data_IF_535569963202
#
_entry.id   IF_535569963202
#
_cell.length_a   1.000
_cell.length_b   1.000
_cell.length_c   1.000
_cell.angle_alpha   90.00
_cell.angle_beta   90.00
_cell.angle_gamma   90.00
#
_symmetry.space_group_name_H-M   'P 1'
#
loop_
_entity.id
_entity.type
_entity.pdbx_description
1 polymer ?
#
# COMPACT_ATOMS: atom_id res chain seq x y z
N UNK A 1 -27.28 -27.54 0.03
CA UNK A 1 -26.38 -27.01 -1.64
C UNK A 1 -24.67 -26.54 -0.83
N UNK A 2 -24.07 -27.71 -0.67
CA UNK A 2 -22.25 -27.57 0.04
C UNK A 2 -21.50 -27.21 -1.02
N UNK A 3 -21.10 -26.07 -1.86
CA UNK A 3 -20.00 -25.82 -2.25
C UNK A 3 -19.11 -24.65 -1.95
N UNK A 4 -18.22 -24.55 -1.08
CA UNK A 4 -16.84 -24.22 -1.14
C UNK A 4 -16.04 -25.04 -0.22
N UNK A 5 -15.32 -25.73 -1.47
CA UNK A 5 -13.95 -26.11 -0.52
C UNK A 5 -13.21 -25.04 0.37
N UNK A 6 -13.29 -25.36 1.46
CA UNK A 6 -12.91 -23.90 2.90
C UNK A 6 -11.84 -23.52 2.69
N UNK A 7 -11.48 -22.62 1.75
CA UNK A 7 -10.20 -21.95 1.90
C UNK A 7 -9.57 -21.59 2.98
N UNK A 8 -8.51 -22.02 3.50
CA UNK A 8 -7.52 -21.81 4.99
C UNK A 8 -7.27 -20.10 4.52
N UNK A 9 -7.55 -19.06 5.10
CA UNK A 9 -7.40 -18.05 5.05
C UNK A 9 -5.95 -17.39 6.05
N UNK A 10 -5.55 -16.51 6.19
CA UNK A 10 -4.86 -15.62 7.27
C UNK A 10 -5.98 -15.05 8.29
N UNK A 11 -5.63 -15.15 9.42
CA UNK A 11 -6.45 -15.45 10.64
C UNK A 11 -7.13 -13.81 10.31
N UNK A 12 -6.29 -12.69 10.27
CA UNK A 12 -7.12 -11.60 9.99
C UNK A 12 -8.04 -11.25 8.35
N UNK A 13 -7.98 -11.74 8.06
CA UNK A 13 -8.72 -11.96 6.77
C UNK A 13 -10.14 -12.34 6.90
N UNK A 14 -10.50 -13.31 8.28
CA UNK A 14 -11.69 -14.00 8.17
C UNK A 14 -12.42 -13.18 8.99
N UNK A 15 -12.30 -11.89 9.29
CA UNK A 15 -12.71 -11.16 10.27
C UNK A 15 -13.75 -10.51 9.33
N UNK A 16 -13.62 -9.99 7.94
CA UNK A 16 -14.63 -9.84 7.53
C UNK A 16 -14.45 -9.97 6.23
N UNK A 17 -15.77 -10.01 4.95
CA UNK A 17 -16.05 -10.89 3.66
C UNK A 17 -14.92 -9.60 2.88
N UNK A 18 -15.40 -8.55 3.35
CA UNK A 18 -14.17 -7.15 2.09
C UNK A 18 -12.97 -7.99 2.37
N UNK A 19 -12.50 -7.94 3.46
CA UNK A 19 -10.71 -8.46 4.13
C UNK A 19 -10.80 -10.19 3.47
N UNK A 20 -12.00 -10.79 3.37
CA UNK A 20 -11.15 -12.01 2.72
C UNK A 20 -11.45 -11.56 1.08
N UNK A 21 -11.81 -11.00 0.53
CA UNK A 21 -11.86 -11.01 -0.95
C UNK A 21 -10.85 -9.82 -1.25
N UNK A 22 -10.30 -9.42 -0.49
CA UNK A 22 -8.55 -8.23 -0.68
C UNK A 22 -8.14 -9.56 -0.51
N UNK A 23 -7.72 -9.81 0.45
CA UNK A 23 -7.00 -10.69 0.78
C UNK A 23 -6.30 -12.13 -0.24
N UNK A 24 -7.42 -12.38 -0.71
CA UNK A 24 -7.99 -13.65 -2.02
C UNK A 24 -7.42 -13.01 -3.02
N UNK A 25 -7.74 -11.32 -3.59
CA UNK A 25 -7.58 -11.25 -5.10
C UNK A 25 -6.51 -10.30 -4.87
N UNK A 26 -6.07 -9.33 -3.85
CA UNK A 26 -5.02 -8.04 -3.90
C UNK A 26 -3.83 -8.57 -2.87
N UNK A 27 -3.78 -8.87 -1.97
CA UNK A 27 -2.91 -9.00 -0.63
C UNK A 27 -2.01 -10.15 -0.99
N UNK A 28 -0.52 -9.56 -1.22
CA UNK A 28 0.84 -10.49 -1.24
C UNK A 28 0.52 -10.95 -2.51
N UNK A 29 -0.14 -10.14 -3.56
CA UNK A 29 0.21 -10.09 -5.25
C UNK A 29 0.92 -9.43 -6.00
N UNK A 30 2.06 -9.80 -6.11
CA UNK A 30 3.48 -8.81 -6.84
C UNK A 30 2.78 -7.93 -7.47
N UNK A 31 3.21 -6.49 -7.25
CA UNK A 31 2.56 -5.19 -8.07
C UNK A 31 3.93 -4.49 -8.46
N UNK A 32 4.02 -4.39 -9.99
CA UNK A 32 4.65 -3.74 -10.87
C UNK A 32 4.96 -2.43 -11.38
N UNK A 33 3.58 -2.11 -11.33
CA UNK A 33 3.09 -0.69 -11.80
C UNK A 33 3.47 0.48 -10.75
N UNK A 34 4.45 1.26 -10.98
CA UNK A 34 5.32 2.10 -9.82
C UNK A 34 3.76 3.14 -9.58
N UNK A 35 2.75 3.60 -10.35
CA UNK A 35 1.87 4.03 -10.06
C UNK A 35 0.86 3.69 -9.02
N UNK A 36 0.59 2.18 -8.88
CA UNK A 36 -0.41 1.32 -8.64
C UNK A 36 0.48 1.19 -7.20
N UNK A 37 2.15 1.10 -7.08
CA UNK A 37 2.73 0.93 -5.62
C UNK A 37 3.11 2.23 -5.05
N UNK A 38 2.81 3.16 -5.41
CA UNK A 38 2.57 4.76 -5.38
C UNK A 38 1.31 4.97 -4.61
N UNK A 39 0.25 4.31 -5.02
CA UNK A 39 -0.79 4.58 -4.38
C UNK A 39 -0.90 4.00 -3.13
N UNK A 40 -1.25 2.55 -3.40
CA UNK A 40 -1.25 1.96 -1.96
C UNK A 40 0.31 2.51 -1.00
N UNK A 41 1.15 2.65 -1.35
CA UNK A 41 1.49 3.32 -0.18
C UNK A 41 1.25 4.71 0.50
N UNK A 42 0.55 5.24 -0.39
CA UNK A 42 -0.26 6.90 0.27
C UNK A 42 -1.47 5.85 1.09
N UNK A 43 -2.41 4.77 0.90
CA UNK A 43 -3.66 4.24 1.49
C UNK A 43 -2.57 3.87 2.84
N UNK A 44 -1.48 3.02 2.85
CA UNK A 44 -0.87 2.80 3.80
C UNK A 44 -0.18 3.78 5.08
N UNK A 45 0.16 5.23 4.37
CA UNK A 45 0.14 6.20 4.81
C UNK A 45 -1.08 6.47 5.87
N UNK A 46 -1.97 6.38 5.26
CA UNK A 46 -3.36 6.74 5.81
C UNK A 46 -3.88 6.04 7.06
N UNK A 47 -3.44 4.68 7.06
CA UNK A 47 -3.86 3.61 7.77
C UNK A 47 -3.09 3.85 9.57
N UNK A 48 -2.02 4.55 9.11
CA UNK A 48 -1.69 4.95 10.87
C UNK A 48 -2.61 4.96 11.92
N UNK A 49 -2.73 4.37 12.71
CA UNK A 49 -3.65 4.63 13.68
C UNK A 49 -5.17 3.98 13.49
N UNK A 50 -5.36 2.98 12.66
CA UNK A 50 -6.77 2.94 12.15
C UNK A 50 -6.30 1.18 11.50
N UNK A 51 -7.79 0.93 11.83
CA UNK A 51 -7.36 -0.51 11.06
C UNK A 51 -7.60 -0.57 9.70
N UNK A 52 -6.82 -1.55 8.73
CA UNK A 52 -6.70 -1.70 7.24
C UNK A 52 -8.50 -1.69 6.68
N UNK A 53 -9.28 -2.57 7.45
CA UNK A 53 -10.71 -2.36 7.06
C UNK A 53 -11.26 -1.02 6.65
N UNK A 54 -10.96 0.01 7.23
CA UNK A 54 -11.58 1.09 7.63
C UNK A 54 -11.01 1.93 6.25
N UNK A 55 -9.40 1.77 5.91
CA UNK A 55 -9.16 2.39 4.58
C UNK A 55 -9.88 1.71 3.12
N UNK A 56 -9.86 0.51 3.53
CA UNK A 56 -10.44 -0.68 2.54
C UNK A 56 -11.96 -0.46 1.86
N UNK A 57 -12.95 -0.12 3.16
CA UNK A 57 -14.07 0.46 2.75
C UNK A 57 -14.28 1.89 2.48
N UNK A 58 -13.01 2.99 2.36
CA UNK A 58 -12.97 4.19 1.77
C UNK A 58 -11.88 4.11 0.52
N UNK A 59 -11.61 3.19 0.12
CA UNK A 59 -10.67 3.47 -1.17
C UNK A 59 -11.12 4.07 -2.13
N UNK A 60 -12.19 3.56 -2.70
CA UNK A 60 -13.12 4.39 -3.86
C UNK A 60 -13.46 5.40 -3.54
N UNK A 61 -13.60 6.21 -2.48
CA UNK A 61 -13.99 8.07 -1.85
C UNK A 61 -12.41 8.59 -1.44
N UNK A 62 -11.48 7.95 -1.03
CA UNK A 62 -9.81 8.39 -1.35
C UNK A 62 -9.52 8.68 -3.11
N UNK A 63 -9.97 7.67 -3.53
CA UNK A 63 -9.31 7.48 -5.28
C UNK A 63 -10.18 8.75 -5.93
N UNK A 64 -11.41 8.61 -5.18
CA UNK A 64 -12.40 10.05 -5.73
C UNK A 64 -11.83 11.65 -5.53
N UNK A 65 -11.21 12.04 -3.92
CA UNK A 65 -10.97 12.44 -3.41
C UNK A 65 -9.67 13.04 -3.73
N UNK A 66 -8.29 12.21 -4.19
CA UNK A 66 -7.27 12.21 -4.45
C UNK A 66 -7.05 12.47 -5.90
N UNK A 67 -8.76 12.24 -7.10
CA UNK A 67 -8.05 12.54 -8.59
C UNK A 67 -8.21 11.35 -8.81
N UNK A 68 -8.17 10.08 -8.63
CA UNK A 68 -7.43 8.87 -9.05
C UNK A 68 -6.00 8.22 -8.60
N UNK A 69 -5.58 9.04 -7.70
CA UNK A 69 -4.21 9.07 -7.56
C UNK A 69 -3.05 9.43 -8.42
N UNK A 70 -3.20 10.19 -9.33
CA UNK A 70 -2.55 11.04 -10.13
C UNK A 70 -1.57 11.93 -10.00
N UNK A 71 -0.79 11.82 -9.99
CA UNK A 71 0.50 12.57 -8.78
C UNK A 71 0.36 14.15 -9.58
N UNK A 72 0.25 14.23 -11.20
CA UNK A 72 0.51 15.05 -11.92
C UNK A 72 -0.74 16.02 -11.92
N UNK A 73 -2.23 15.30 -10.88
CA UNK A 73 -2.98 16.50 -10.68
C UNK A 73 -3.07 16.64 -9.10
N UNK A 74 -2.44 15.59 -8.48
CA UNK A 74 -2.37 15.93 -6.87
C UNK A 74 -1.01 17.04 -6.79
N UNK A 75 -0.32 17.07 -7.42
CA UNK A 75 0.90 18.11 -7.20
C UNK A 75 0.10 19.37 -6.97
N UNK A 76 -0.65 19.44 -7.59
CA UNK A 76 -1.71 20.89 -8.19
C UNK A 76 -2.97 21.41 -6.87
N UNK A 77 -2.64 20.58 -6.17
CA UNK A 77 -3.85 21.14 -4.93
C UNK A 77 -3.29 22.14 -4.24
N UNK A 78 -4.31 22.80 -3.96
CA UNK A 78 -3.91 24.00 -3.07
C UNK A 78 -4.46 23.74 -1.75
N UNK A 79 -4.41 25.02 -1.03
CA UNK A 79 -5.01 24.90 0.14
C UNK A 79 -6.73 24.89 0.77
N UNK A 80 -7.05 25.42 -0.38
CA UNK A 80 -8.85 25.17 -0.88
C UNK A 80 -8.87 24.16 -1.04
N UNK A 81 -7.70 23.18 -1.67
CA UNK A 81 -8.26 21.17 -1.81
C UNK A 81 -8.17 20.78 -0.55
N UNK A 82 -6.85 21.64 0.33
CA UNK A 82 -6.87 20.61 1.41
C UNK A 82 -7.85 20.90 2.57
N UNK A 83 -8.58 22.21 2.71
CA UNK A 83 -9.86 22.41 3.16
C UNK A 83 -11.24 22.04 2.86
N UNK A 84 -11.04 21.40 1.42
CA UNK A 84 -11.87 20.56 0.90
C UNK A 84 -11.92 19.01 1.36
N UNK A 85 -10.79 18.80 1.33
CA UNK A 85 -10.23 17.21 1.71
C UNK A 85 -10.61 17.25 3.19
N UNK A 86 -10.56 18.26 4.20
CA UNK A 86 -11.00 17.85 5.71
C UNK A 86 -12.29 18.01 5.71
N UNK A 87 -12.82 18.87 4.72
CA UNK A 87 -14.63 18.17 4.56
C UNK A 87 -15.27 17.19 4.84
N UNK A 88 -14.41 16.19 3.88
CA UNK A 88 -14.67 14.99 3.05
C UNK A 88 -15.24 14.09 4.12
N UNK A 89 -15.96 13.70 4.55
CA UNK A 89 -16.31 12.11 5.44
C UNK A 89 -16.03 11.36 5.09
N UNK A 90 -15.85 10.95 3.55
CA UNK A 90 -15.74 9.76 2.92
C UNK A 90 -14.04 8.82 3.11
N UNK A 91 -13.31 10.15 3.31
CA UNK A 91 -11.64 9.68 3.63
C UNK A 91 -11.59 9.64 5.07
N UNK A 92 -10.34 9.76 5.70
CA UNK A 92 -9.79 9.70 6.69
C UNK A 92 -9.26 11.78 7.06
N UNK A 93 -10.23 12.02 7.47
CA UNK A 93 -10.15 13.88 7.52
C UNK A 93 -8.52 14.33 8.87
N UNK A 94 -7.31 13.98 7.94
CA UNK A 94 -6.27 14.39 8.61
C UNK A 94 -5.55 15.14 7.43
N UNK A 95 -5.14 16.74 8.01
CA UNK A 95 -4.57 17.49 7.25
C UNK A 95 -3.29 16.77 6.56
N UNK A 96 -2.38 16.72 8.37
CA UNK A 96 -0.91 16.04 8.09
C UNK A 96 -0.92 14.76 7.19
N UNK A 97 -1.93 14.13 6.90
CA UNK A 97 -1.63 13.46 5.84
C UNK A 97 -2.29 13.44 4.42
N UNK A 98 -3.11 14.37 4.20
CA UNK A 98 -3.41 15.09 2.95
C UNK A 98 -2.47 15.81 2.82
N UNK A 99 -1.92 16.78 2.85
CA UNK A 99 -0.83 17.58 2.99
C UNK A 99 0.45 16.58 2.88
N UNK A 100 0.90 15.31 3.62
CA UNK A 100 1.83 14.70 3.38
C UNK A 100 1.33 13.53 1.36
N UNK A 101 0.11 13.48 1.39
CA UNK A 101 -0.13 12.84 -0.13
C UNK A 101 0.71 13.63 -0.91
N UNK A 102 0.14 15.38 -0.51
CA UNK A 102 0.51 15.87 -1.87
C UNK A 102 1.99 16.53 -2.27
N UNK A 103 2.68 16.27 -0.97
CA UNK A 103 4.18 16.19 -1.14
C UNK A 103 4.89 15.01 -1.74
N UNK A 104 3.99 13.59 -1.33
CA UNK A 104 4.70 12.56 -1.45
C UNK A 104 4.51 12.21 -3.53
N UNK A 105 3.62 13.36 -3.81
CA UNK A 105 3.12 13.02 -4.92
C UNK A 105 4.64 14.11 -5.65
N UNK A 106 4.83 15.37 -4.97
CA UNK A 106 6.20 15.80 -5.48
C UNK A 106 7.50 15.20 -5.54
N UNK A 107 7.64 14.03 -4.65
CA UNK A 107 8.82 13.10 -4.18
C UNK A 107 8.45 12.27 -5.48
N UNK A 108 7.50 11.80 -6.09
CA UNK A 108 7.08 10.82 -6.75
C UNK A 108 7.74 11.18 -8.28
N UNK A 109 7.21 12.62 -8.24
CA UNK A 109 7.47 13.05 -9.83
C UNK A 109 8.83 13.72 -9.86
N UNK A 110 9.87 13.81 -8.56
CA UNK A 110 10.87 14.60 -9.36
C UNK A 110 12.14 13.18 -8.80
N UNK A 111 11.54 11.82 -8.47
CA UNK A 111 12.04 10.87 -9.00
C UNK A 111 12.07 10.45 -10.44
N UNK A 112 10.73 10.26 -10.82
CA UNK A 112 10.70 10.42 -12.42
C UNK A 112 11.41 11.42 -13.33
N UNK A 113 11.31 12.71 -12.92
CA UNK A 113 11.95 13.80 -14.01
C UNK A 113 13.53 13.22 -13.37
N UNK A 114 14.08 12.50 -12.48
CA UNK A 114 15.97 12.52 -12.22
C UNK A 114 15.69 10.95 -12.79
N UNK A 115 14.71 10.49 -13.90
CA UNK A 115 14.92 8.77 -14.29
C UNK A 115 14.96 7.75 -13.79
N UNK A 116 14.37 8.02 -12.44
CA UNK A 116 14.43 6.98 -11.78
C UNK A 116 12.90 6.19 -11.46
N UNK A 117 12.84 4.95 -12.04
CA UNK A 117 11.46 4.60 -11.68
C UNK A 117 11.22 4.27 -10.57
N UNK A 118 9.89 4.06 -9.88
CA UNK A 118 9.56 3.98 -8.66
C UNK A 118 9.55 2.42 -7.92
N UNK A 119 9.19 1.81 -9.36
CA UNK A 119 8.80 0.26 -9.15
C UNK A 119 10.25 -0.18 -9.06
N UNK A 120 11.29 0.01 -10.44
CA UNK A 120 12.54 -0.92 -10.21
C UNK A 120 13.42 -0.12 -8.74
N UNK A 121 12.89 1.26 -8.49
CA UNK A 121 13.87 1.64 -7.40
C UNK A 121 13.43 0.48 -5.86
N UNK A 122 11.98 0.34 -5.63
CA UNK A 122 11.43 -0.59 -4.52
C UNK A 122 11.79 -2.33 -5.09
N UNK A 123 11.98 -2.58 -6.16
CA UNK A 123 12.01 -3.85 -6.40
C UNK A 123 13.54 -4.28 -6.27
N UNK A 124 14.50 -3.06 -6.69
CA UNK A 124 15.94 -3.21 -6.64
C UNK A 124 16.03 -3.52 -5.19
N UNK A 125 15.99 -2.65 -4.36
CA UNK A 125 16.20 -2.60 -2.69
C UNK A 125 15.61 -4.36 -2.57
N UNK A 126 14.44 -4.81 -2.94
CA UNK A 126 14.47 -5.58 -2.61
C UNK A 126 14.68 -7.11 -3.39
N UNK A 127 15.91 -7.08 -3.82
CA UNK A 127 16.36 -7.87 -4.63
C UNK A 127 15.56 -8.42 -5.84
N UNK A 128 14.70 -7.85 -6.50
CA UNK A 128 14.04 -7.82 -7.49
C UNK A 128 12.65 -8.68 -7.49
N UNK A 129 12.37 -9.71 -6.62
CA UNK A 129 11.64 -11.17 -6.55
C UNK A 129 10.66 -10.79 -5.53
N UNK A 130 9.92 -11.79 -5.06
CA UNK A 130 8.86 -11.86 -3.84
C UNK A 130 9.84 -12.27 -2.71
N UNK A 131 9.50 -11.84 -1.91
CA UNK A 131 10.33 -12.46 -0.26
C UNK A 131 9.66 -13.24 -0.04
N UNK A 132 9.73 -14.81 0.17
CA UNK A 132 8.61 -15.67 0.46
C UNK A 132 9.34 -15.90 1.86
N UNK A 133 8.21 -15.77 3.14
CA UNK A 133 8.35 -15.59 4.35
C UNK A 133 8.17 -17.17 4.77
N UNK A 134 9.51 -17.86 5.59
CA UNK A 134 9.56 -19.15 5.21
C UNK A 134 9.39 -19.36 6.79
N UNK A 135 9.59 -18.96 7.90
CA UNK A 135 9.92 -18.99 9.03
C UNK A 135 8.51 -19.26 9.86
N UNK A 136 7.16 -18.35 9.26
CA UNK A 136 5.68 -17.96 10.10
C UNK A 136 5.84 -16.97 10.94
N UNK A 137 7.21 -16.75 11.38
CA UNK A 137 6.87 -14.99 12.15
C UNK A 137 6.60 -14.30 11.09
N UNK A 138 5.65 -13.21 11.79
CA UNK A 138 5.43 -12.00 11.12
C UNK A 138 5.54 -10.63 11.65
N UNK A 139 6.80 -10.27 11.76
CA UNK A 139 7.36 -9.33 12.53
C UNK A 139 6.46 -7.88 12.12
N UNK A 140 6.35 -6.91 12.90
CA UNK A 140 5.86 -5.22 12.58
C UNK A 140 6.62 -4.66 11.45
N UNK A 141 8.31 -5.17 11.70
CA UNK A 141 9.18 -4.22 10.68
C UNK A 141 10.16 -5.25 10.27
N UNK A 142 10.95 -4.49 9.42
CA UNK A 142 12.14 -6.03 9.46
C UNK A 142 13.36 -4.80 9.02
N UNK A 143 14.69 -5.15 8.82
CA UNK A 143 15.68 -3.93 8.79
C UNK A 143 15.38 -3.47 7.04
N UNK A 144 15.12 -4.91 5.98
CA UNK A 144 14.32 -4.35 4.80
C UNK A 144 13.38 -2.70 4.56
N UNK A 145 12.79 -3.06 5.90
CA UNK A 145 12.01 -2.37 5.36
C UNK A 145 11.98 -0.88 6.53
N UNK A 146 12.92 -0.67 7.28
CA UNK A 146 13.88 0.42 7.87
C UNK A 146 14.73 1.11 6.69
N UNK A 147 15.70 0.39 6.00
CA UNK A 147 16.32 0.86 4.79
C UNK A 147 15.51 1.41 3.51
N UNK A 148 13.99 1.05 3.22
CA UNK A 148 13.06 1.10 2.11
C UNK A 148 12.60 2.73 2.75
N UNK A 149 12.28 2.72 3.99
CA UNK A 149 11.91 3.74 4.75
C UNK A 149 12.59 5.08 4.62
N UNK A 150 14.23 4.68 5.02
CA UNK A 150 14.89 6.10 4.92
C UNK A 150 15.60 6.54 3.38
N UNK A 151 15.08 5.56 2.90
CA UNK A 151 15.08 5.65 0.88
C UNK A 151 14.19 6.71 0.79
N UNK A 152 12.99 6.47 1.18
CA UNK A 152 12.15 6.99 0.94
C UNK A 152 11.87 8.36 1.52
N UNK A 153 12.40 8.39 2.79
CA UNK A 153 12.29 9.44 3.61
C UNK A 153 13.84 10.72 2.71
N UNK A 154 14.27 10.05 2.76
CA UNK A 154 15.68 10.83 1.81
C UNK A 154 14.93 11.84 0.60
N UNK A 155 14.08 11.07 0.16
CA UNK A 155 13.50 11.58 -1.45
C UNK A 155 12.14 12.73 -1.19
N UNK A 156 12.36 12.92 0.11
CA UNK A 156 11.33 13.94 0.67
C UNK A 156 9.65 13.02 1.21
N UNK A 157 9.67 11.92 0.77
CA UNK A 157 8.20 11.26 1.48
C UNK A 157 8.34 11.28 2.86
N UNK A 158 6.45 11.21 3.00
CA UNK A 158 6.68 11.94 4.28
C UNK A 158 5.12 10.37 4.51
N UNK A 159 5.00 10.13 6.30
CA UNK A 159 4.21 8.66 6.84
C UNK A 159 4.35 7.77 5.89
N UNK A 160 5.75 7.15 6.01
CA UNK A 160 7.02 6.48 5.66
C UNK A 160 7.51 5.60 6.58
N UNK A 161 6.87 5.52 7.60
CA UNK A 161 7.94 4.86 9.06
C UNK A 161 7.94 3.24 8.75
N UNK A 162 8.89 2.46 9.01
CA UNK A 162 9.12 1.00 8.47
C UNK A 162 8.45 0.28 8.84
N UNK A 163 6.87 0.11 9.95
CA UNK A 163 5.78 -0.35 10.07
C UNK A 163 4.81 -0.52 8.76
N UNK A 164 4.88 0.87 8.64
CA UNK A 164 3.85 1.40 7.46
C UNK A 164 4.32 0.56 6.11
N UNK A 165 5.89 0.98 5.90
CA UNK A 165 6.45 0.36 4.43
C UNK A 165 6.47 -1.27 4.80
N UNK A 166 6.53 -1.95 5.45
CA UNK A 166 6.43 -3.23 5.93
C UNK A 166 5.00 -3.72 5.59
N UNK A 167 4.05 -3.30 6.17
CA UNK A 167 2.81 -3.43 6.02
C UNK A 167 2.64 -3.40 3.91
N UNK A 168 3.15 -1.96 3.44
CA UNK A 168 2.98 -1.80 2.41
C UNK A 168 3.76 -2.97 1.41
N UNK A 169 4.83 -3.27 1.61
CA UNK A 169 5.40 -4.35 1.31
C UNK A 169 4.90 -5.56 1.08
N UNK A 170 4.22 -5.89 2.43
CA UNK A 170 3.46 -7.34 2.51
C UNK A 170 1.99 -7.23 1.18
N UNK A 171 1.54 -5.82 1.71
CA UNK A 171 -0.06 -5.49 0.54
C UNK A 171 0.69 -5.46 -1.22
N UNK A 172 1.58 -5.41 -1.22
CA UNK A 172 1.94 -5.08 -2.61
C UNK A 172 2.94 -6.51 -2.96
N UNK A 173 3.26 -7.91 -2.43
CA UNK A 173 3.97 -8.65 -2.76
C UNK A 173 5.37 -8.88 -2.98
N UNK A 174 5.93 -7.64 -2.36
CA UNK A 174 7.37 -7.55 -2.36
C UNK A 174 7.74 -8.54 -0.76
N UNK A 175 6.85 -9.01 0.09
CA UNK A 175 6.85 -9.77 1.09
C UNK A 175 5.88 -10.91 0.79
N UNK A 176 5.82 -11.91 0.51
CA UNK A 176 4.55 -12.61 0.78
C UNK A 176 4.59 -13.54 2.29
N UNK A 177 4.03 -12.84 3.07
CA UNK A 177 3.41 -13.09 4.75
C UNK A 177 2.32 -14.08 4.65
N UNK A 178 1.73 -14.50 3.82
CA UNK A 178 0.32 -15.41 3.90
C UNK A 178 1.32 -16.72 5.01
N UNK A 179 0.24 -17.05 5.99
CA UNK A 179 0.69 -17.59 6.94
C UNK A 179 0.75 -19.18 6.14
N UNK A 180 1.70 -20.43 6.51
CA UNK A 180 1.69 -21.43 6.11
C UNK A 180 0.79 -22.30 5.41
N UNK A 181 -0.50 -22.02 6.03
CA UNK A 181 -1.57 -23.34 5.96
C UNK A 181 -2.60 -22.08 4.95
N UNK A 182 -2.16 -20.83 4.82
CA UNK A 182 -3.03 -20.33 3.84
C UNK A 182 -2.77 -20.76 2.44
N UNK A 183 -4.03 -20.89 1.42
CA UNK A 183 -4.46 -21.02 0.45
C UNK A 183 -3.20 -20.31 -0.71
N UNK A 184 -3.14 -19.12 0.20
CA UNK A 184 -2.31 -18.34 -1.10
C UNK A 184 -0.59 -18.17 -0.34
N UNK A 185 -0.24 -18.84 0.35
CA UNK A 185 0.85 -19.08 0.39
C UNK A 185 2.05 -19.98 -0.65
N UNK A 186 2.83 -18.86 -0.88
CA UNK A 186 3.40 -19.22 -1.97
C UNK A 186 3.12 -18.96 -3.94
N UNK A 187 1.36 -18.81 -3.23
CA UNK A 187 0.91 -18.66 -5.03
C UNK A 187 1.50 -17.81 -5.92
N UNK A 188 1.66 -18.16 -6.98
CA UNK A 188 2.14 -17.17 -8.05
C UNK A 188 0.68 -16.77 -8.82
N UNK A 189 1.06 -14.85 -8.50
CA UNK A 189 -0.18 -14.68 -9.21
C UNK A 189 0.06 -13.00 -9.78
N UNK A 190 -1.24 -13.05 -10.89
CA UNK A 190 -0.46 -11.64 -11.28
C UNK A 190 -1.80 -10.37 -10.75
N UNK A 191 -1.47 -9.23 -10.36
CA UNK A 191 -2.07 -7.99 -10.20
C UNK A 191 -3.50 -8.35 -11.45
N UNK A 192 -4.28 -7.39 -10.65
CA UNK A 192 -5.05 -7.14 -11.72
C UNK A 192 -5.40 -5.86 -12.17
N UNK A 193 -5.52 -5.57 -13.46
CA UNK A 193 -5.79 -4.51 -14.03
C UNK A 193 -6.47 -3.21 -13.09
N UNK A 194 -6.00 -2.19 -12.80
CA UNK A 194 -6.65 -1.05 -12.27
C UNK A 194 -7.44 -0.38 -13.44
#
# INVERSE_FOLDING_TARGET
MSNSTDKIRCAWAQTDPLLAAYHDAEWGVPEHDSRALWEKLMLDGFQAGLSWLTILRKRDAFRKAFKGFVPEKIVKFTEADVERLMQDAGIVRSRSKIEATIGNARAYLAMQAAGEDFSEFIWGMAGGKPIVNRTGSVPVKTPLSEDISAALKKRGFKFVGPVIVYAWMQATGIVDDHAHDCHRHGAKRKPKPQ
#
